data_IF_664767771956
#
_entry.id   IF_664767771956
#
_cell.length_a   1.000
_cell.length_b   1.000
_cell.length_c   1.000
_cell.angle_alpha   90.00
_cell.angle_beta   90.00
_cell.angle_gamma   90.00
#
_symmetry.space_group_name_H-M   'P 1'
#
loop_
_entity.id
_entity.type
_entity.pdbx_description
1 polymer ?
#
# COMPACT_ATOMS: atom_id res chain seq x y z
N UNK A 1 39.57 -3.59 -53.09
CA UNK A 1 40.22 -4.34 -51.77
C UNK A 1 39.43 -5.46 -51.11
N UNK A 2 40.32 -6.60 -52.22
CA UNK A 2 39.32 -7.96 -51.44
C UNK A 2 40.19 -8.56 -50.36
N UNK A 3 39.08 -9.22 -49.28
CA UNK A 3 39.50 -9.61 -48.31
C UNK A 3 39.05 -11.09 -48.70
N UNK A 4 40.42 -11.91 -48.15
CA UNK A 4 40.11 -13.69 -48.37
C UNK A 4 39.51 -14.08 -47.62
N UNK A 5 38.82 -15.08 -47.91
CA UNK A 5 38.27 -16.47 -46.80
C UNK A 5 39.20 -17.41 -46.56
N UNK A 6 40.14 -17.41 -45.67
CA UNK A 6 40.72 -18.34 -45.08
C UNK A 6 41.45 -17.66 -43.19
N UNK A 7 40.58 -18.24 -42.43
CA UNK A 7 41.46 -18.28 -40.88
C UNK A 7 39.81 -18.51 -39.64
N UNK A 8 39.47 -19.74 -39.97
CA UNK A 8 38.44 -20.09 -39.15
C UNK A 8 38.05 -21.14 -39.00
N UNK A 9 38.88 -22.38 -38.63
CA UNK A 9 39.25 -23.37 -37.15
C UNK A 9 40.02 -23.77 -36.69
N UNK A 10 40.39 -23.76 -35.52
CA UNK A 10 40.16 -25.07 -34.57
C UNK A 10 39.65 -24.63 -33.27
N UNK A 11 37.98 -24.28 -33.41
CA UNK A 11 37.63 -24.94 -31.75
C UNK A 11 36.30 -26.00 -31.81
N UNK A 12 36.31 -26.73 -32.78
CA UNK A 12 35.41 -28.15 -32.19
C UNK A 12 35.58 -29.35 -31.62
N UNK A 13 36.95 -28.83 -30.83
CA UNK A 13 37.59 -30.02 -29.96
C UNK A 13 37.68 -29.77 -28.35
N UNK A 14 36.68 -29.50 -27.72
CA UNK A 14 36.14 -29.59 -26.56
C UNK A 14 34.68 -29.86 -25.48
N UNK A 15 34.01 -30.16 -26.87
CA UNK A 15 32.59 -30.50 -26.11
C UNK A 15 32.51 -31.53 -26.34
N UNK A 16 32.87 -32.62 -26.69
CA UNK A 16 32.66 -33.75 -27.36
C UNK A 16 33.03 -34.90 -26.03
N UNK A 17 33.54 -34.37 -24.91
CA UNK A 17 33.98 -35.28 -23.77
C UNK A 17 33.53 -35.34 -22.37
N UNK A 18 31.98 -34.34 -22.38
CA UNK A 18 31.29 -34.37 -21.08
C UNK A 18 30.22 -34.73 -20.71
N UNK A 19 30.07 -35.68 -22.33
CA UNK A 19 28.56 -36.51 -22.39
C UNK A 19 28.91 -37.96 -22.38
N UNK A 20 30.06 -38.44 -22.10
CA UNK A 20 30.74 -39.81 -21.61
C UNK A 20 30.48 -40.39 -20.12
N UNK A 21 29.99 -39.65 -19.31
CA UNK A 21 30.36 -40.42 -17.23
C UNK A 21 28.64 -40.26 -17.33
N UNK A 22 27.55 -40.12 -17.79
CA UNK A 22 26.58 -40.47 -17.88
C UNK A 22 26.00 -42.61 -17.78
N UNK A 23 26.89 -42.84 -17.89
CA UNK A 23 26.28 -44.41 -18.41
C UNK A 23 27.47 -45.02 -17.78
N UNK A 24 27.02 -45.45 -16.30
CA UNK A 24 27.57 -46.99 -15.60
C UNK A 24 27.42 -46.47 -14.12
N UNK A 25 26.26 -47.09 -13.47
CA UNK A 25 26.34 -47.95 -12.63
C UNK A 25 24.70 -48.10 -12.10
N UNK A 26 25.00 -50.28 -11.90
CA UNK A 26 23.56 -50.74 -11.66
C UNK A 26 22.92 -50.53 -10.20
N UNK A 27 21.65 -50.82 -9.89
CA UNK A 27 20.98 -50.85 -8.78
C UNK A 27 21.94 -51.81 -7.68
N UNK A 28 21.56 -51.40 -5.99
CA UNK A 28 21.08 -52.43 -5.24
C UNK A 28 21.06 -51.76 -3.73
N UNK A 29 19.89 -52.05 -3.57
CA UNK A 29 19.56 -52.19 -1.99
C UNK A 29 20.00 -51.16 -1.20
N UNK A 30 18.97 -50.46 -0.42
CA UNK A 30 17.55 -50.90 0.71
C UNK A 30 18.72 -50.72 2.18
N UNK A 31 17.84 -49.90 3.32
CA UNK A 31 17.72 -49.77 4.53
C UNK A 31 18.97 -48.86 4.90
N UNK A 32 18.94 -47.80 5.07
CA UNK A 32 18.93 -46.94 6.70
C UNK A 32 18.47 -45.76 6.70
N UNK A 33 17.17 -45.97 7.03
CA UNK A 33 16.23 -44.70 7.59
C UNK A 33 16.79 -45.10 8.79
N UNK A 34 16.91 -43.45 9.24
CA UNK A 34 16.89 -43.38 10.84
C UNK A 34 15.69 -43.44 11.77
N UNK A 35 16.60 -44.28 12.74
CA UNK A 35 15.06 -44.36 13.60
C UNK A 35 14.14 -43.30 13.93
N UNK A 36 12.58 -42.92 13.36
CA UNK A 36 11.89 -42.32 14.11
C UNK A 36 11.47 -42.47 15.38
N UNK A 37 12.36 -41.27 16.23
CA UNK A 37 12.35 -41.15 17.57
C UNK A 37 11.26 -39.88 17.78
N UNK A 38 9.88 -40.16 18.55
CA UNK A 38 9.31 -39.38 19.07
C UNK A 38 7.88 -38.65 18.82
N UNK A 39 7.25 -39.51 19.48
CA UNK A 39 5.71 -38.63 19.40
C UNK A 39 5.53 -37.40 20.13
N UNK A 40 6.26 -36.02 19.89
CA UNK A 40 6.17 -34.71 20.73
C UNK A 40 4.47 -34.79 19.84
N UNK A 41 3.79 -34.92 21.04
CA UNK A 41 2.37 -34.20 21.10
C UNK A 41 2.62 -32.78 21.69
N UNK A 42 2.87 -31.81 20.55
CA UNK A 42 3.33 -30.09 20.52
C UNK A 42 2.57 -29.86 19.54
N UNK A 43 1.35 -30.12 19.83
CA UNK A 43 0.30 -29.12 18.44
C UNK A 43 0.88 -27.25 19.02
N UNK A 44 1.80 -27.00 18.27
CA UNK A 44 1.99 -25.93 17.93
C UNK A 44 0.76 -25.05 17.59
N UNK A 45 0.19 -24.35 17.93
CA UNK A 45 -1.01 -23.71 17.84
C UNK A 45 -0.55 -22.78 16.08
N UNK A 46 -1.43 -23.75 15.42
CA UNK A 46 -1.15 -23.11 14.20
C UNK A 46 -1.84 -21.39 14.47
N UNK A 47 -1.58 -20.34 13.56
CA UNK A 47 -1.60 -18.94 14.04
C UNK A 47 -2.80 -19.17 12.99
N UNK A 48 -4.33 -19.24 13.87
CA UNK A 48 -5.37 -19.31 13.17
C UNK A 48 -5.36 -17.75 12.43
N UNK A 49 -5.70 -17.18 10.97
CA UNK A 49 -5.57 -16.97 9.92
C UNK A 49 -6.95 -15.47 11.01
N UNK A 50 -6.51 -14.89 11.05
CA UNK A 50 -6.98 -13.66 12.08
C UNK A 50 -8.02 -13.15 10.64
N UNK A 51 -9.57 -12.97 10.68
CA UNK A 51 -10.31 -13.10 9.65
C UNK A 51 -10.28 -11.84 10.10
N UNK A 52 -11.05 -11.25 8.66
CA UNK A 52 -11.38 -9.64 8.50
C UNK A 52 -12.05 -8.98 10.21
N UNK A 53 -13.11 -10.01 10.15
CA UNK A 53 -14.08 -9.67 11.57
C UNK A 53 -13.45 -9.40 12.56
N UNK A 54 -11.93 -10.02 12.63
CA UNK A 54 -11.42 -9.76 13.96
C UNK A 54 -10.05 -9.16 14.22
N UNK A 55 -9.65 -8.24 12.54
CA UNK A 55 -9.31 -7.22 12.89
C UNK A 55 -10.22 -6.04 12.82
N UNK A 56 -11.46 -6.18 12.50
CA UNK A 56 -12.56 -5.25 12.59
C UNK A 56 -13.02 -5.03 14.09
N UNK A 57 -12.84 -5.71 15.37
CA UNK A 57 -13.14 -6.02 16.19
C UNK A 57 -12.44 -5.70 17.11
N UNK A 58 -11.00 -5.61 16.82
CA UNK A 58 -9.54 -5.47 17.41
C UNK A 58 -9.66 -3.88 17.71
N UNK A 59 -10.24 -2.76 16.66
CA UNK A 59 -9.68 -1.67 16.45
C UNK A 59 -10.84 -1.05 17.04
N UNK A 60 -12.25 -1.41 17.82
CA UNK A 60 -13.05 -0.86 18.03
C UNK A 60 -14.05 0.36 16.81
N UNK A 61 -13.74 0.23 16.12
CA UNK A 61 -14.46 0.98 14.97
C UNK A 61 -15.49 0.49 14.60
N UNK A 62 -16.59 0.99 14.10
CA UNK A 62 -17.88 0.48 13.52
C UNK A 62 -17.99 1.02 11.83
N UNK A 63 -17.62 0.04 11.18
CA UNK A 63 -17.23 0.01 9.66
C UNK A 63 -18.64 1.42 9.50
N UNK A 64 -17.91 2.49 8.35
CA UNK A 64 -19.09 3.47 7.39
C UNK A 64 -19.03 3.66 6.36
N UNK A 65 -19.47 4.15 6.24
CA UNK A 65 -19.71 4.70 4.17
C UNK A 65 -19.70 6.43 4.57
N UNK A 66 -18.79 6.90 3.16
CA UNK A 66 -19.69 8.59 3.07
C UNK A 66 -19.61 9.55 4.38
N UNK A 67 -18.71 9.21 5.35
CA UNK A 67 -18.14 9.91 6.38
C UNK A 67 -17.76 11.66 6.09
N UNK A 68 -18.20 12.53 7.20
CA UNK A 68 -17.73 13.97 6.32
C UNK A 68 -17.58 14.86 7.95
N UNK A 69 -16.25 14.76 8.41
CA UNK A 69 -15.56 15.68 9.23
C UNK A 69 -15.55 16.81 8.97
N UNK A 70 -15.94 17.94 9.48
CA UNK A 70 -15.37 19.17 9.55
C UNK A 70 -14.92 20.61 10.40
N UNK A 71 -13.69 20.58 10.47
CA UNK A 71 -13.06 20.71 11.97
C UNK A 71 -12.63 22.48 11.93
N UNK A 72 -12.80 23.64 12.15
CA UNK A 72 -12.27 24.67 12.20
C UNK A 72 -11.01 25.30 13.00
N UNK A 73 -10.89 24.90 13.95
CA UNK A 73 -9.42 25.36 14.81
C UNK A 73 -9.30 24.20 15.80
N UNK A 74 -9.54 22.34 15.63
CA UNK A 74 -9.63 21.44 15.76
C UNK A 74 -8.95 20.25 15.48
N UNK A 75 -7.85 19.87 16.11
CA UNK A 75 -7.47 18.33 15.51
C UNK A 75 -8.37 17.34 15.00
N UNK A 76 -8.33 16.62 13.58
CA UNK A 76 -8.35 15.38 13.77
C UNK A 76 -7.96 14.59 13.95
N UNK A 77 -8.15 13.47 14.86
CA UNK A 77 -7.35 12.28 15.22
C UNK A 77 -8.34 10.91 15.35
N UNK A 78 -7.99 9.87 14.83
CA UNK A 78 -8.78 8.45 15.29
C UNK A 78 -8.89 7.37 14.24
N UNK A 79 -9.08 6.51 14.41
CA UNK A 79 -9.12 5.32 13.25
C UNK A 79 -10.47 5.62 12.57
N UNK A 80 -10.54 5.14 11.31
CA UNK A 80 -11.78 5.34 10.92
C UNK A 80 -12.11 4.09 9.67
N UNK A 81 -13.05 3.51 10.35
CA UNK A 81 -13.31 2.09 9.15
C UNK A 81 -13.90 2.24 7.84
N UNK A 82 -13.87 2.11 6.72
CA UNK A 82 -14.49 2.71 5.43
C UNK A 82 -15.07 1.54 4.81
N UNK A 83 -16.13 1.09 4.49
CA UNK A 83 -16.64 -0.38 4.12
C UNK A 83 -17.58 0.40 2.70
N UNK A 84 -16.72 0.59 1.41
CA UNK A 84 -17.46 1.16 0.34
C UNK A 84 -18.79 0.64 -0.15
N UNK A 85 -19.00 -0.59 0.38
CA UNK A 85 -20.07 -1.65 -0.07
C UNK A 85 -21.51 -1.52 1.62
N UNK A 86 -21.11 -0.78 2.09
CA UNK A 86 -22.24 -0.64 3.17
C UNK A 86 -22.96 0.81 2.47
N UNK A 87 -23.99 0.54 2.40
CA UNK A 87 -25.20 1.08 1.73
C UNK A 87 -25.89 1.62 2.94
N UNK A 88 -25.82 3.02 2.95
CA UNK A 88 -26.67 4.10 3.84
C UNK A 88 -27.68 4.79 3.41
N UNK A 89 -28.98 4.52 3.34
CA UNK A 89 -29.73 5.28 3.25
C UNK A 89 -30.00 7.13 2.77
N UNK A 90 -29.95 7.41 1.74
CA UNK A 90 -29.60 9.02 1.47
C UNK A 90 -30.27 10.30 2.40
N UNK A 91 -31.60 9.65 3.43
CA UNK A 91 -31.61 11.09 4.44
C UNK A 91 -30.84 10.35 5.27
N UNK A 92 -29.85 9.84 5.57
CA UNK A 92 -29.05 9.93 6.24
C UNK A 92 -27.75 10.30 6.04
N UNK A 93 -27.51 10.44 4.99
CA UNK A 93 -26.30 10.88 4.30
C UNK A 93 -25.83 12.51 4.70
N UNK A 94 -24.84 12.79 4.60
CA UNK A 94 -24.29 14.75 5.14
C UNK A 94 -25.00 15.15 3.18
N UNK A 95 -24.98 16.58 3.50
CA UNK A 95 -25.71 17.44 2.82
C UNK A 95 -24.59 17.31 1.09
N UNK A 96 -24.96 16.81 0.33
CA UNK A 96 -24.15 17.75 -0.41
C UNK A 96 -23.85 19.06 -0.48
N UNK A 97 -22.39 19.73 -1.12
CA UNK A 97 -21.96 21.01 -1.64
C UNK A 97 -23.07 21.33 -2.41
N UNK A 98 -22.76 22.84 -2.83
CA UNK A 98 -23.20 23.61 -3.95
C UNK A 98 -23.07 23.45 -5.23
N UNK A 99 -23.71 22.42 -6.48
CA UNK A 99 -23.27 21.76 -7.84
C UNK A 99 -22.61 20.26 -7.22
N UNK A 100 -22.50 19.79 -6.14
CA UNK A 100 -21.68 18.66 -6.58
C UNK A 100 -22.90 17.10 -6.54
N UNK A 101 -22.32 16.51 -7.31
CA UNK A 101 -23.76 15.27 -7.46
C UNK A 101 -23.16 14.05 -6.59
N UNK A 102 -24.29 13.22 -6.11
CA UNK A 102 -24.18 12.02 -5.93
C UNK A 102 -22.90 11.14 -6.01
N UNK A 103 -22.46 11.24 -7.03
CA UNK A 103 -21.46 10.34 -7.79
C UNK A 103 -19.70 10.91 -7.59
N UNK A 104 -19.87 12.00 -7.01
CA UNK A 104 -19.04 12.43 -6.71
C UNK A 104 -18.88 12.97 -5.29
N UNK A 105 -19.34 12.28 -4.33
CA UNK A 105 -19.36 12.03 -3.03
C UNK A 105 -18.46 11.27 -2.78
N UNK A 106 -17.20 12.01 -1.50
CA UNK A 106 -16.62 11.08 -0.88
C UNK A 106 -16.85 9.86 0.02
N UNK A 107 -16.24 8.75 0.32
CA UNK A 107 -16.64 8.16 0.82
C UNK A 107 -16.16 8.66 2.01
N UNK A 108 -14.75 9.04 2.73
CA UNK A 108 -14.24 9.61 3.53
C UNK A 108 -13.88 11.44 2.69
N UNK A 109 -14.56 12.34 3.59
CA UNK A 109 -14.00 13.43 4.02
C UNK A 109 -13.34 14.06 4.97
N UNK A 110 -12.08 14.30 5.05
CA UNK A 110 -11.96 15.16 6.67
C UNK A 110 -11.31 16.62 6.04
N UNK A 111 -11.88 17.57 6.75
CA UNK A 111 -11.09 18.58 6.89
C UNK A 111 -10.69 19.49 7.88
N UNK A 112 -9.65 19.94 7.92
CA UNK A 112 -10.10 21.31 9.04
C UNK A 112 -9.56 22.73 8.69
N UNK A 113 -9.27 23.66 9.14
CA UNK A 113 -9.00 24.89 9.00
C UNK A 113 -7.53 25.35 9.66
N UNK A 114 -7.39 25.28 11.16
CA UNK A 114 -6.17 25.34 12.06
C UNK A 114 -5.72 23.88 13.04
N UNK A 115 -5.44 23.00 12.07
CA UNK A 115 -5.29 21.69 13.14
C UNK A 115 -4.44 20.68 12.87
N UNK A 116 -4.26 19.84 13.25
CA UNK A 116 -3.50 18.85 12.68
C UNK A 116 -4.49 17.90 12.17
N UNK A 117 -4.12 16.97 11.15
CA UNK A 117 -4.78 15.73 10.83
C UNK A 117 -3.53 14.81 10.91
N UNK A 118 -4.11 13.91 11.99
CA UNK A 118 -3.45 12.54 11.80
C UNK A 118 -4.37 11.11 12.07
N UNK A 119 -4.94 10.49 11.41
CA UNK A 119 -5.86 9.22 11.37
C UNK A 119 -4.61 8.15 10.82
N UNK A 120 -5.87 6.82 10.89
CA UNK A 120 -5.32 5.55 10.15
C UNK A 120 -7.15 4.94 9.75
N UNK A 121 -6.51 4.63 8.90
CA UNK A 121 -7.92 4.53 8.05
C UNK A 121 -7.78 3.33 7.34
N UNK A 122 -9.07 2.07 7.83
CA UNK A 122 -8.93 1.06 7.34
C UNK A 122 -10.15 0.73 6.17
N UNK A 123 -9.60 0.27 5.41
CA UNK A 123 -10.71 -0.29 3.78
C UNK A 123 -11.21 -1.52 4.07
N UNK A 124 -12.23 -1.93 4.36
CA UNK A 124 -12.73 -2.85 3.92
C UNK A 124 -13.25 -3.58 2.59
N UNK A 125 -12.99 -4.90 2.32
CA UNK A 125 -12.98 -5.11 1.27
C UNK A 125 -14.53 -5.80 0.91
N UNK A 126 -15.16 -6.02 -0.12
CA UNK A 126 -16.24 -6.86 -0.35
C UNK A 126 -16.59 -8.25 0.05
N UNK A 127 -15.50 -9.11 0.63
CA UNK A 127 -15.70 -10.32 1.34
C UNK A 127 -16.09 -10.07 3.21
N UNK A 128 -15.69 -8.77 3.62
CA UNK A 128 -16.31 -8.40 4.59
C UNK A 128 -17.48 -7.95 5.58
N UNK A 129 -18.70 -7.98 4.08
CA UNK A 129 -19.75 -7.89 3.66
C UNK A 129 -20.50 -8.81 2.83
N UNK A 130 -20.86 -9.89 3.39
CA UNK A 130 -21.79 -11.31 2.52
C UNK A 130 -22.84 -10.32 2.21
N UNK A 131 -23.37 -9.43 2.27
CA UNK A 131 -24.67 -8.98 1.59
C UNK A 131 -24.42 -7.57 0.65
N UNK A 132 -23.44 -7.76 0.41
CA UNK A 132 -22.71 -6.76 -0.26
C UNK A 132 -22.91 -7.25 -2.02
N UNK A 133 -23.93 -6.45 -2.71
CA UNK A 133 -24.06 -5.88 -3.85
C UNK A 133 -22.78 -5.85 -4.94
N UNK A 134 -22.31 -6.44 -5.77
CA UNK A 134 -21.14 -6.22 -6.24
C UNK A 134 -21.08 -4.60 -6.83
N UNK A 135 -19.59 -3.73 -6.41
CA UNK A 135 -19.97 -2.27 -6.98
C UNK A 135 -20.44 -2.25 -8.39
N UNK A 136 -20.92 -0.98 -8.63
CA UNK A 136 -21.03 -0.72 -9.73
C UNK A 136 -19.47 -0.24 -10.10
N UNK A 137 -19.48 -1.12 -11.26
CA UNK A 137 -18.08 -1.56 -12.02
C UNK A 137 -16.81 -0.45 -12.63
N UNK A 138 -17.46 0.73 -11.96
CA UNK A 138 -16.46 1.95 -12.45
C UNK A 138 -16.67 3.33 -11.21
N UNK A 139 -16.42 3.06 -10.19
CA UNK A 139 -16.63 4.13 -8.79
C UNK A 139 -15.39 3.07 -7.63
N UNK A 140 -14.69 4.32 -7.72
CA UNK A 140 -13.42 3.50 -6.83
C UNK A 140 -13.80 4.27 -5.29
N UNK A 141 -12.85 3.88 -4.46
CA UNK A 141 -13.18 4.55 -2.80
C UNK A 141 -12.57 5.60 -3.06
N UNK A 142 -12.90 6.74 -2.88
CA UNK A 142 -12.53 8.20 -2.52
C UNK A 142 -12.39 9.00 -1.32
N UNK A 143 -11.02 9.19 -0.85
CA UNK A 143 -10.74 9.65 0.25
C UNK A 143 -10.55 11.08 0.15
N UNK A 144 -11.10 11.91 0.87
CA UNK A 144 -10.25 13.14 0.29
C UNK A 144 -10.35 13.75 2.27
N UNK A 145 -8.52 14.14 2.31
CA UNK A 145 -7.98 14.50 3.38
C UNK A 145 -7.41 16.18 3.79
N UNK A 146 -7.56 17.07 4.32
CA UNK A 146 -7.06 18.31 3.99
C UNK A 146 -6.58 19.40 5.50
N UNK A 147 -5.86 20.17 5.37
CA UNK A 147 -5.55 21.00 6.55
C UNK A 147 -5.01 22.66 5.53
N UNK A 148 -5.94 23.52 6.18
CA UNK A 148 -5.42 24.41 6.09
C UNK A 148 -3.93 25.34 6.34
N UNK A 149 -3.59 24.91 7.77
CA UNK A 149 -3.02 25.00 7.95
C UNK A 149 -2.56 23.47 9.53
N UNK A 150 -1.59 23.04 9.53
CA UNK A 150 -1.37 22.17 10.27
C UNK A 150 -0.92 20.75 9.47
N UNK A 151 -0.04 20.28 10.23
CA UNK A 151 0.79 19.20 9.39
C UNK A 151 -0.14 17.57 9.28
N UNK A 152 -0.62 16.73 8.09
CA UNK A 152 -1.77 16.15 7.98
C UNK A 152 -0.67 14.55 7.48
N UNK A 153 -1.01 13.40 8.48
CA UNK A 153 -0.23 12.33 8.63
C UNK A 153 -1.53 11.00 8.54
N UNK A 154 -1.88 10.09 7.28
CA UNK A 154 -2.62 9.78 6.74
C UNK A 154 -1.87 8.29 6.89
N UNK A 155 -2.69 7.31 8.12
CA UNK A 155 -2.23 5.94 7.58
C UNK A 155 -3.32 5.12 6.69
N UNK A 156 -3.29 4.27 5.73
CA UNK A 156 -3.91 3.49 5.10
C UNK A 156 -3.46 2.11 5.09
N UNK A 157 -4.71 1.27 5.63
CA UNK A 157 -4.42 0.01 6.12
C UNK A 157 -5.89 -0.67 4.89
N UNK A 158 -5.59 -1.77 4.43
CA UNK A 158 -6.52 -2.46 3.83
C UNK A 158 -7.08 -3.90 4.21
N UNK A 159 -8.26 -4.31 4.96
CA UNK A 159 -8.57 -5.43 5.24
C UNK A 159 -8.97 -6.42 4.27
N UNK A 160 -8.13 -7.73 4.04
CA UNK A 160 -8.40 -8.32 2.89
C UNK A 160 -7.84 -7.99 0.95
N UNK A 161 -8.26 -8.12 -0.18
CA UNK A 161 -8.49 -7.41 -1.09
C UNK A 161 -9.59 -6.34 -1.28
N UNK A 162 -8.81 -5.22 -1.45
CA UNK A 162 -10.25 -4.18 -1.28
C UNK A 162 -10.48 -3.36 -2.78
N UNK A 163 -11.30 -2.70 -2.88
CA UNK A 163 -11.16 -2.02 -4.16
C UNK A 163 -10.36 -0.81 -4.08
N UNK A 164 -9.75 -1.14 -5.66
CA UNK A 164 -8.78 0.42 -6.07
C UNK A 164 -9.55 1.89 -5.12
N UNK A 165 -8.36 2.38 -4.59
CA UNK A 165 -9.26 3.76 -4.08
C UNK A 165 -8.34 5.02 -4.53
N UNK A 166 -8.92 5.86 -4.73
CA UNK A 166 -8.54 7.08 -4.64
C UNK A 166 -8.00 8.02 -3.37
N UNK A 167 -6.60 8.28 -2.62
CA UNK A 167 -6.67 9.20 -1.68
C UNK A 167 -5.78 10.36 -2.40
N UNK A 168 -6.61 11.61 -2.05
CA UNK A 168 -6.27 13.01 -2.17
C UNK A 168 -6.15 13.44 -0.38
N UNK A 169 -5.29 14.06 -0.36
CA UNK A 169 -4.29 14.97 0.64
C UNK A 169 -3.63 16.17 0.41
N UNK A 170 -4.11 17.21 0.65
CA UNK A 170 -3.71 18.61 0.66
C UNK A 170 -3.52 19.11 1.77
N UNK A 171 -2.49 20.23 2.12
CA UNK A 171 -2.03 20.96 3.12
C UNK A 171 -1.81 22.10 2.27
N UNK A 172 -1.82 23.64 3.02
CA UNK A 172 -1.47 25.06 2.65
C UNK A 172 0.01 24.98 3.26
N UNK A 173 -0.36 25.28 4.45
CA UNK A 173 0.87 25.05 5.13
C UNK A 173 0.93 23.97 6.04
N UNK A 174 1.46 23.41 5.58
CA UNK A 174 2.48 21.99 7.18
C UNK A 174 2.75 20.83 5.70
N UNK A 175 3.36 19.85 6.79
CA UNK A 175 3.85 18.87 6.56
C UNK A 175 3.03 17.88 5.39
N UNK A 176 3.01 16.96 4.64
CA UNK A 176 1.99 15.40 4.08
C UNK A 176 2.79 14.22 4.44
N UNK A 177 2.44 13.44 5.43
CA UNK A 177 3.11 12.27 5.65
C UNK A 177 1.82 11.17 5.36
N UNK A 178 2.53 10.50 4.56
CA UNK A 178 1.02 8.96 4.40
C UNK A 178 2.03 7.65 4.03
N UNK A 179 1.23 7.16 4.56
CA UNK A 179 1.48 5.84 4.86
C UNK A 179 0.57 4.68 4.09
N UNK A 180 0.59 4.27 2.92
CA UNK A 180 0.44 3.26 2.07
C UNK A 180 0.26 1.51 2.37
N UNK A 181 -0.71 0.93 2.52
CA UNK A 181 -0.08 -0.27 2.19
C UNK A 181 0.71 -1.17 1.55
N UNK A 182 1.26 -2.15 1.27
CA UNK A 182 2.26 -3.09 0.13
C UNK A 182 1.23 -3.32 -0.87
N UNK A 183 -0.25 -3.50 -0.73
CA UNK A 183 -1.38 -3.68 -2.05
C UNK A 183 -1.25 -2.86 -2.79
N UNK A 184 -0.90 -1.64 -2.54
CA UNK A 184 -1.30 -0.17 -3.22
C UNK A 184 -0.56 -0.80 -4.30
N UNK A 185 -0.79 -0.21 -5.77
CA UNK A 185 -0.23 -0.46 -7.27
C UNK A 185 -1.23 0.82 -8.03
N UNK A 186 -0.71 1.79 -8.11
CA UNK A 186 -0.56 2.56 -9.11
C UNK A 186 -0.12 3.90 -9.02
N UNK A 187 -0.90 5.25 -9.47
CA UNK A 187 0.00 6.33 -9.80
C UNK A 187 0.13 6.78 -8.47
N UNK A 188 1.12 7.74 -8.23
CA UNK A 188 1.53 8.64 -7.21
C UNK A 188 1.60 10.16 -8.08
N UNK A 189 0.69 10.99 -7.33
CA UNK A 189 0.79 12.44 -8.12
C UNK A 189 1.71 13.12 -6.46
N UNK A 190 2.49 13.78 -6.69
CA UNK A 190 3.52 14.23 -5.66
C UNK A 190 3.69 16.26 -6.37
N UNK A 191 3.02 16.85 -5.42
CA UNK A 191 3.21 18.36 -5.83
C UNK A 191 2.86 19.45 -4.43
N UNK A 192 4.44 19.78 -4.41
CA UNK A 192 5.29 20.70 -3.34
C UNK A 192 5.61 21.75 -3.76
N UNK A 193 4.85 23.34 -3.67
CA UNK A 193 5.31 24.63 -4.53
C UNK A 193 6.83 25.00 -3.71
N UNK A 194 6.71 25.30 -2.11
CA UNK A 194 7.98 25.24 -1.55
C UNK A 194 8.89 24.55 -0.76
N UNK A 195 8.45 23.13 -1.13
CA UNK A 195 8.96 22.04 -0.01
C UNK A 195 9.48 21.13 -0.87
N UNK A 196 10.44 19.93 -0.46
CA UNK A 196 10.29 18.69 -1.22
C UNK A 196 9.59 17.46 -1.32
N UNK A 197 9.25 16.56 -1.81
CA UNK A 197 8.79 15.17 -1.54
C UNK A 197 9.76 14.68 -1.41
N UNK A 198 9.77 13.28 -0.69
CA UNK A 198 10.52 12.00 -0.11
C UNK A 198 9.95 10.47 -0.19
N UNK A 199 10.39 10.15 -0.94
CA UNK A 199 9.37 8.61 -0.66
C UNK A 199 10.75 7.92 0.10
N UNK A 200 10.38 6.61 0.91
CA UNK A 200 10.91 5.92 1.70
C UNK A 200 11.51 4.85 0.74
N UNK A 201 12.62 4.09 0.78
CA UNK A 201 13.68 3.15 0.04
C UNK A 201 12.66 2.22 -0.31
N UNK A 202 11.64 1.59 0.27
CA UNK A 202 10.45 0.09 0.33
C UNK A 202 9.79 1.01 -1.06
N UNK A 203 8.77 2.27 -0.85
CA UNK A 203 8.04 2.51 -2.00
C UNK A 203 9.30 3.02 -3.36
N UNK A 204 10.34 3.52 -3.28
CA UNK A 204 11.12 3.82 -4.10
C UNK A 204 11.50 2.40 -5.15
N UNK A 205 11.86 1.59 -4.18
CA UNK A 205 12.17 0.35 -5.01
C UNK A 205 10.76 -0.61 -5.70
N UNK A 206 9.98 -0.28 -5.34
CA UNK A 206 8.72 -0.54 -6.13
C UNK A 206 8.01 -0.22 -6.60
N UNK A 207 8.88 1.25 -7.36
CA UNK A 207 8.20 2.67 -8.13
C UNK A 207 9.07 2.42 -9.06
N UNK A 208 8.55 3.04 -10.35
CA UNK A 208 8.80 3.89 -11.70
C UNK A 208 8.92 5.26 -11.59
N UNK A 209 9.58 5.98 -12.00
CA UNK A 209 9.68 7.52 -12.13
C UNK A 209 9.08 7.74 -13.73
N UNK A 210 7.94 8.63 -13.67
CA UNK A 210 7.55 9.28 -14.71
C UNK A 210 7.60 10.43 -14.46
N UNK A 211 8.74 11.20 -14.36
CA UNK A 211 8.87 12.44 -14.64
C UNK A 211 7.66 13.35 -14.32
N UNK A 212 8.15 14.76 -14.13
CA UNK A 212 7.57 16.35 -14.23
C UNK A 212 6.86 16.79 -14.72
N UNK A 213 5.82 17.12 -14.31
CA UNK A 213 5.34 18.26 -15.08
C UNK A 213 4.23 19.39 -14.46
N UNK A 214 4.30 20.51 -14.76
CA UNK A 214 3.15 21.53 -14.09
C UNK A 214 3.94 21.54 -12.58
N UNK A 215 5.43 21.21 -12.36
CA UNK A 215 4.95 21.57 -10.43
C UNK A 215 4.61 19.96 -9.98
N UNK A 216 4.55 19.00 -10.79
CA UNK A 216 3.67 17.94 -10.19
C UNK A 216 4.99 16.81 -10.26
N UNK A 217 5.28 16.09 -9.16
CA UNK A 217 6.48 14.75 -9.89
C UNK A 217 5.34 13.60 -9.75
N UNK A 218 5.62 12.73 -10.69
CA UNK A 218 5.21 11.12 -10.77
C UNK A 218 5.60 10.46 -10.79
N UNK A 219 5.21 9.16 -10.09
CA UNK A 219 5.68 7.73 -9.63
C UNK A 219 4.46 7.07 -10.45
N UNK A 220 4.81 6.04 -10.78
CA UNK A 220 3.71 4.29 -10.87
C UNK A 220 4.02 3.69 -9.56
N UNK A 221 3.60 3.24 -8.44
CA UNK A 221 4.14 2.23 -7.69
C UNK A 221 3.65 0.73 -8.12
N UNK A 222 4.44 -0.39 -8.13
CA UNK A 222 4.13 -2.00 -8.71
C UNK A 222 4.22 -1.78 -10.30
N UNK A 223 3.43 -3.02 -10.76
CA UNK A 223 3.87 -3.35 -11.93
C UNK A 223 3.17 -2.24 -13.62
N UNK A 224 4.33 -1.49 -14.04
CA UNK A 224 4.19 -0.54 -14.82
C UNK A 224 3.85 -1.25 -16.52
N UNK A 225 3.74 -2.27 -16.69
CA UNK A 225 2.81 -3.10 -17.59
C UNK A 225 1.53 -3.44 -17.51
N UNK A 226 0.91 -3.20 -16.33
CA UNK A 226 -0.36 -3.10 -16.69
C UNK A 226 -0.99 -1.78 -16.66
N UNK A 227 -0.40 -0.54 -16.96
CA UNK A 227 -0.59 0.99 -17.01
C UNK A 227 -1.06 1.09 -17.85
N UNK A 228 -0.97 -0.01 -19.29
CA UNK A 228 -1.22 0.82 -20.63
C UNK A 228 -2.70 0.42 -20.42
N UNK A 229 -3.79 0.16 -19.81
CA UNK A 229 -4.72 -0.10 -20.34
C UNK A 229 -5.50 1.36 -19.84
N UNK A 230 -6.35 1.34 -20.88
CA UNK A 230 -6.39 3.02 -20.46
C UNK A 230 -7.63 3.74 -19.41
N UNK A 231 -8.22 2.28 -18.54
CA UNK A 231 -9.00 2.27 -17.19
C UNK A 231 -7.77 1.99 -16.32
N UNK A 232 -7.01 2.76 -15.72
CA UNK A 232 -6.32 2.53 -14.73
C UNK A 232 -7.42 2.18 -13.73
N UNK A 233 -7.57 0.99 -13.07
CA UNK A 233 -8.04 0.12 -12.51
C UNK A 233 -7.50 0.17 -10.96
N UNK A 234 -6.38 0.68 -10.94
CA UNK A 234 -5.49 0.77 -10.03
C UNK A 234 -6.02 1.88 -9.31
N UNK A 235 -5.10 1.84 -7.50
CA UNK A 235 -5.22 2.96 -6.80
C UNK A 235 -4.68 4.20 -7.05
N UNK A 236 -4.80 5.49 -6.72
CA UNK A 236 -4.61 6.49 -7.13
C UNK A 236 -3.93 7.47 -5.85
N UNK A 237 -2.76 7.66 -5.87
CA UNK A 237 -2.52 8.97 -4.26
C UNK A 237 -2.30 10.35 -5.18
N UNK A 238 -2.64 11.52 -4.86
CA UNK A 238 -2.61 12.83 -4.83
C UNK A 238 -2.33 13.37 -3.57
N UNK A 239 -1.32 14.01 -3.54
CA UNK A 239 -0.28 14.66 -2.79
C UNK A 239 -0.16 16.07 -2.80
N UNK A 240 -0.50 16.97 -1.67
CA UNK A 240 -0.44 18.09 -2.49
C UNK A 240 0.07 19.32 -1.44
N UNK A 241 1.01 19.86 -1.03
CA UNK A 241 1.73 20.71 -0.06
C UNK A 241 2.18 22.05 -0.89
N UNK A 242 1.71 22.99 -0.27
CA UNK A 242 1.98 24.31 -0.50
C UNK A 242 3.47 24.92 0.06
N UNK A 243 3.52 24.49 1.47
CA UNK A 243 4.37 25.63 2.36
C UNK A 243 4.85 24.03 3.28
N UNK A 244 5.45 23.09 2.41
CA UNK A 244 6.00 21.81 3.61
C UNK A 244 6.07 20.90 2.55
N UNK A 245 6.86 19.78 3.39
CA UNK A 245 7.41 18.44 2.90
C UNK A 245 6.45 17.36 2.82
N UNK A 246 6.61 17.07 1.35
CA UNK A 246 5.73 15.40 1.16
C UNK A 246 6.44 14.42 1.38
N UNK A 247 6.25 13.30 2.04
CA UNK A 247 6.60 11.48 2.50
C UNK A 247 5.59 10.61 2.16
N UNK A 248 6.20 9.77 1.38
CA UNK A 248 5.41 8.82 1.14
C UNK A 248 6.02 7.49 1.61
N UNK A 249 5.53 6.52 2.42
CA UNK A 249 5.95 4.98 2.92
C UNK A 249 5.32 4.10 3.30
N UNK A 250 5.21 2.80 2.74
CA UNK A 250 4.74 1.87 3.25
C UNK A 250 4.21 1.89 5.14
N UNK A 251 2.85 1.26 5.23
CA UNK A 251 2.48 1.28 6.95
C UNK A 251 3.60 0.44 7.50
N UNK A 252 4.42 -0.75 7.37
CA UNK A 252 4.96 -1.84 8.04
C UNK A 252 6.35 -1.59 8.27
N UNK A 253 6.55 -0.08 7.22
CA UNK A 253 8.21 0.25 7.92
C UNK A 253 8.68 1.20 8.99
N UNK A 254 7.26 1.52 9.63
CA UNK A 254 7.56 2.32 11.11
C UNK A 254 7.22 1.15 11.85
N UNK A 255 6.41 0.11 11.84
CA UNK A 255 6.25 -1.25 13.02
C UNK A 255 7.62 -1.79 12.91
N UNK A 256 8.62 -1.20 11.81
CA UNK A 256 10.09 -2.39 11.89
C UNK A 256 10.93 -1.29 12.30
N UNK A 257 10.40 0.15 12.63
CA UNK A 257 11.55 1.28 12.99
C UNK A 257 11.43 1.25 15.08
N UNK A 258 10.24 0.79 15.14
CA UNK A 258 10.21 1.12 16.93
C UNK A 258 10.52 -0.04 17.10
N UNK A 259 10.83 -1.38 16.85
CA UNK A 259 11.35 -2.63 17.55
C UNK A 259 12.57 -2.72 17.62
N UNK A 260 13.50 -1.71 17.08
CA UNK A 260 14.60 -1.24 17.05
C UNK A 260 15.25 -0.07 17.88
N UNK A 261 14.68 0.63 18.44
CA UNK A 261 14.78 1.63 19.73
C UNK A 261 15.04 1.15 20.81
N UNK A 262 14.52 -0.01 21.02
CA UNK A 262 13.97 -0.84 22.26
C UNK A 262 15.33 -1.04 23.58
N UNK A 263 16.76 -0.63 22.97
CA UNK A 263 17.81 -1.37 23.33
C UNK A 263 18.88 -0.29 23.74
N UNK A 264 19.18 1.03 24.67
CA UNK A 264 20.12 1.29 24.49
C UNK A 264 19.97 2.32 26.18
N UNK A 265 19.11 1.43 26.90
CA UNK A 265 18.90 2.95 28.22
C UNK A 265 19.04 2.26 29.45
N UNK A 266 19.27 0.48 29.72
CA UNK A 266 19.72 0.04 31.07
C UNK A 266 20.67 -0.27 31.54
N UNK A 267 21.73 1.04 31.43
CA UNK A 267 23.19 0.66 32.20
C UNK A 267 23.48 2.10 33.13
N UNK A 268 22.90 2.48 33.45
CA UNK A 268 23.13 3.69 34.98
C UNK A 268 22.31 3.58 35.83
N UNK A 269 22.40 2.51 36.81
CA UNK A 269 21.76 2.81 38.62
C UNK A 269 21.84 1.39 38.90
N UNK A 270 22.80 1.31 39.51
CA UNK A 270 22.99 0.59 40.46
C UNK A 270 24.52 0.38 41.00
#
# INVERSE_FOLDING_TARGET
MIISEQDLKPEISKRAEVESERARRPAELQDDLPPAYGDHDGSAPVPTATTPRDILAQHGAKPTNYLTLVERDSAIRGTYMIDPHLHIPTHLLPPLAPGQTEEERNNLYLHTRDGTVDVTIWLAGPAANRDAKPPLADKRTTIRVSSDDGPVTVRVNAVDYIDPFLLDVFTRDGRVTVLIPRSFHGPLHLKARDGGHALSDGVLGNSTSLGTAEGTVRYFVGDFSSASEPRCEGDELRLESRDGKIRVRYVDEIDTATSTKGGFFSRMFS
#
